data_IF_997705434190
#
_entry.id   IF_997705434190
#
_cell.length_a   1.000
_cell.length_b   1.000
_cell.length_c   1.000
_cell.angle_alpha   90.00
_cell.angle_beta   90.00
_cell.angle_gamma   90.00
#
_symmetry.space_group_name_H-M   'P 1'
#
loop_
_entity.id
_entity.type
_entity.pdbx_description
1 polymer ?
#
# COMPACT_ATOMS: atom_id res chain seq x y z
N UNK A 1 -23.80 17.27 -0.16
CA UNK A 1 -22.48 18.26 0.65
C UNK A 1 -21.14 17.40 0.58
N UNK A 2 -20.31 17.84 0.35
CA UNK A 2 -18.87 17.42 0.11
C UNK A 2 -18.84 17.13 1.74
N UNK A 3 -18.47 15.61 1.85
CA UNK A 3 -17.55 15.31 3.46
C UNK A 3 -16.97 15.73 3.41
N UNK A 4 -16.09 16.53 4.44
CA UNK A 4 -14.86 16.94 5.35
C UNK A 4 -13.97 16.00 5.26
N UNK A 5 -13.00 15.96 5.24
CA UNK A 5 -11.57 15.06 4.84
C UNK A 5 -10.85 15.60 6.10
N UNK A 6 -10.15 14.83 6.94
CA UNK A 6 -9.07 15.08 8.16
C UNK A 6 -7.81 15.81 7.15
N UNK A 7 -7.14 14.85 6.29
CA UNK A 7 -5.93 15.26 5.24
C UNK A 7 -6.72 14.91 3.90
N UNK A 8 -6.71 16.24 3.20
CA UNK A 8 -7.01 15.97 2.21
C UNK A 8 -5.54 14.61 1.21
N UNK A 9 -6.74 14.13 0.58
CA UNK A 9 -5.69 12.75 -0.18
C UNK A 9 -4.57 13.21 -0.61
N UNK A 10 -4.80 14.46 -1.64
CA UNK A 10 -3.22 14.50 -2.49
C UNK A 10 -2.57 14.82 -1.43
N UNK A 11 -2.46 15.69 -0.55
CA UNK A 11 -1.57 15.77 0.20
C UNK A 11 -0.88 14.79 1.35
N UNK A 12 -1.83 13.65 1.43
CA UNK A 12 -1.16 12.24 1.93
C UNK A 12 -0.70 11.31 0.66
N UNK A 13 -0.87 11.83 -0.47
CA UNK A 13 -0.13 11.09 -1.63
C UNK A 13 1.04 11.98 -1.98
N UNK A 14 1.45 13.14 -1.74
CA UNK A 14 2.36 13.81 -1.49
C UNK A 14 3.08 13.42 -0.55
N UNK A 15 2.99 13.44 0.77
CA UNK A 15 3.76 13.36 1.87
C UNK A 15 4.32 11.67 2.37
N UNK A 16 3.72 10.74 1.29
CA UNK A 16 4.16 9.51 0.94
C UNK A 16 5.45 9.62 0.02
N UNK A 17 4.91 9.85 -1.17
CA UNK A 17 6.30 10.16 -2.02
C UNK A 17 7.17 10.69 -1.67
N UNK A 18 7.13 12.01 -0.69
CA UNK A 18 8.54 12.72 -0.47
C UNK A 18 9.49 12.01 0.59
N UNK A 19 8.42 10.84 1.59
CA UNK A 19 9.12 9.64 2.53
C UNK A 19 10.03 9.05 1.91
N UNK A 20 9.13 8.15 0.86
CA UNK A 20 9.81 6.98 -0.02
C UNK A 20 11.05 7.83 -0.80
N UNK A 21 11.02 8.35 -1.41
CA UNK A 21 11.80 9.61 -2.05
C UNK A 21 13.15 9.99 -1.05
N UNK A 22 12.72 10.07 0.04
CA UNK A 22 13.74 10.87 0.92
C UNK A 22 14.21 9.44 1.94
N UNK A 23 13.66 8.52 1.95
CA UNK A 23 14.17 7.21 2.71
C UNK A 23 14.77 6.38 1.76
N UNK A 24 14.71 6.43 0.75
CA UNK A 24 15.56 5.66 -0.40
C UNK A 24 16.52 6.61 -1.36
N UNK A 25 16.56 7.73 -1.01
CA UNK A 25 17.30 8.54 -1.57
C UNK A 25 17.56 8.77 -3.06
N UNK A 26 16.19 8.75 -3.82
CA UNK A 26 16.02 8.55 -5.44
C UNK A 26 16.52 7.31 -6.26
N UNK A 27 16.86 6.09 -5.18
CA UNK A 27 16.69 4.50 -6.08
C UNK A 27 15.28 3.91 -5.09
N UNK A 28 14.34 4.74 -5.40
CA UNK A 28 12.65 4.33 -5.57
C UNK A 28 12.42 4.95 -6.57
N UNK A 29 11.50 4.29 -7.62
CA UNK A 29 10.37 5.01 -8.64
C UNK A 29 8.99 4.81 -8.18
N UNK A 30 8.17 5.72 -8.86
CA UNK A 30 6.87 6.07 -7.92
C UNK A 30 6.19 6.04 -9.28
N UNK A 31 5.34 5.95 -9.68
CA UNK A 31 4.46 6.16 -10.53
C UNK A 31 2.77 5.84 -9.96
N UNK A 32 1.57 7.48 -10.52
CA UNK A 32 0.51 7.19 -9.90
C UNK A 32 0.12 7.38 -11.61
N UNK A 33 -1.05 6.19 -11.78
CA UNK A 33 -1.70 6.64 -12.96
C UNK A 33 -2.79 7.65 -12.95
N UNK A 34 -2.96 8.22 -14.16
CA UNK A 34 -3.77 9.09 -14.24
C UNK A 34 -4.86 8.45 -15.26
N UNK A 35 -6.03 9.16 -14.69
CA UNK A 35 -7.73 8.92 -15.26
C UNK A 35 -7.65 8.25 -16.73
N UNK A 36 -7.92 6.59 -16.55
CA UNK A 36 -7.95 5.80 -17.58
C UNK A 36 -6.56 4.71 -17.89
N UNK A 37 -5.35 5.07 -16.91
CA UNK A 37 -4.14 4.53 -17.01
C UNK A 37 -4.16 3.07 -16.22
N UNK A 38 -4.15 2.30 -16.51
CA UNK A 38 -3.91 0.60 -15.61
C UNK A 38 -2.17 0.99 -15.35
N UNK A 39 -2.22 0.60 -14.04
CA UNK A 39 -1.28 0.53 -13.17
C UNK A 39 0.23 -0.41 -13.74
N UNK A 40 0.47 -1.07 -14.50
CA UNK A 40 1.49 -2.36 -14.91
C UNK A 40 2.18 -2.21 -14.34
N UNK A 41 2.47 -3.20 -13.43
CA UNK A 41 3.78 -3.13 -12.47
C UNK A 41 4.64 -3.43 -12.86
N UNK A 42 4.62 -4.05 -14.33
CA UNK A 42 5.79 -4.05 -15.44
C UNK A 42 6.60 -3.33 -16.51
N UNK A 43 5.86 -1.54 -16.07
CA UNK A 43 6.40 -0.66 -16.61
C UNK A 43 7.43 0.42 -15.63
N UNK A 44 7.65 -0.98 -14.30
CA UNK A 44 8.70 -0.15 -13.61
C UNK A 44 10.27 -0.59 -13.76
N UNK A 45 11.16 -0.21 -13.50
CA UNK A 45 12.20 0.29 -14.20
C UNK A 45 12.65 -1.63 -14.56
N UNK A 46 13.56 -1.58 -15.84
CA UNK A 46 14.30 -3.14 -16.09
C UNK A 46 15.34 -3.11 -14.74
N UNK A 47 14.96 -3.21 -13.98
CA UNK A 47 16.29 -3.28 -12.72
C UNK A 47 15.31 -4.44 -11.93
N UNK A 48 16.76 -5.15 -11.15
CA UNK A 48 16.37 -5.86 -9.76
C UNK A 48 15.81 -5.02 -8.92
N UNK A 49 14.78 -5.66 -8.05
CA UNK A 49 14.23 -4.97 -7.12
C UNK A 49 13.02 -5.40 -6.89
N UNK A 50 11.99 -4.77 -5.84
CA UNK A 50 10.97 -4.75 -5.17
C UNK A 50 10.07 -3.54 -5.67
N UNK A 51 8.33 -4.27 -5.95
CA UNK A 51 7.40 -3.28 -6.34
C UNK A 51 5.94 -3.52 -5.59
N UNK A 52 5.63 -2.82 -5.20
CA UNK A 52 4.08 -2.92 -4.24
C UNK A 52 3.13 -2.06 -4.66
N UNK A 53 2.48 -2.00 -4.23
CA UNK A 53 0.85 -1.36 -4.89
C UNK A 53 0.44 -0.79 -3.45
N UNK A 54 0.11 0.52 -3.51
CA UNK A 54 -0.42 1.13 -2.03
C UNK A 54 -1.71 1.77 -2.32
N UNK A 55 -2.92 1.42 -1.91
CA UNK A 55 -4.41 2.14 -1.94
C UNK A 55 -4.16 3.29 -0.69
N UNK A 56 -4.00 4.44 -0.79
CA UNK A 56 -4.04 5.94 0.28
C UNK A 56 -5.71 6.21 0.36
N UNK A 57 -5.80 5.76 1.89
CA UNK A 57 -7.28 6.09 2.26
C UNK A 57 -7.05 7.13 3.45
N UNK A 58 -8.04 8.19 2.64
CA UNK A 58 -7.92 9.40 3.72
C UNK A 58 -8.65 9.04 5.01
N UNK A 59 -9.47 9.82 6.20
CA UNK A 59 -9.97 9.83 7.20
C UNK A 59 -11.04 11.06 6.88
N UNK A 60 -12.39 10.39 6.49
CA UNK A 60 -13.60 11.30 6.34
C UNK A 60 -14.37 11.48 7.92
N UNK A 61 -14.90 12.89 7.85
CA UNK A 61 -15.30 13.62 9.35
C UNK A 61 -16.64 13.29 9.40
N UNK A 62 -16.82 12.62 10.88
CA UNK A 62 -18.16 12.68 11.04
C UNK A 62 -18.84 13.70 11.38
N UNK A 63 -19.74 14.61 11.69
CA UNK A 63 -20.74 15.69 12.55
C UNK A 63 -20.26 15.68 13.90
N UNK A 64 -19.85 14.40 14.39
CA UNK A 64 -19.19 14.41 15.75
C UNK A 64 -17.63 14.53 15.92
N UNK A 65 -17.38 15.17 14.86
CA UNK A 65 -15.45 15.41 14.50
C UNK A 65 -14.94 13.89 14.61
N UNK A 66 -15.60 13.01 14.72
CA UNK A 66 -14.69 11.26 14.81
C UNK A 66 -14.41 11.27 13.44
N UNK A 67 -13.31 10.38 13.30
CA UNK A 67 -12.56 10.28 11.87
C UNK A 67 -13.13 8.91 11.68
N UNK A 68 -13.50 8.82 10.15
CA UNK A 68 -13.94 7.55 9.55
C UNK A 68 -13.15 6.92 8.13
N UNK A 69 -12.20 6.02 7.89
CA UNK A 69 -11.49 5.83 6.84
C UNK A 69 -12.83 4.63 6.03
N UNK A 70 -12.84 5.10 4.94
CA UNK A 70 -14.00 4.44 4.28
C UNK A 70 -13.54 3.80 3.09
N UNK A 71 -14.10 2.63 2.69
CA UNK A 71 -13.66 1.43 1.53
C UNK A 71 -14.62 1.63 0.94
N UNK A 72 -14.90 1.29 -0.18
CA UNK A 72 -15.30 1.41 -1.62
C UNK A 72 -15.52 -0.28 -1.82
N UNK A 73 -16.73 -1.10 -1.38
CA UNK A 73 -16.45 -2.23 -1.45
C UNK A 73 -16.52 -3.07 -3.37
N UNK A 74 -16.77 -2.40 -4.18
CA UNK A 74 -16.77 -2.96 -5.44
C UNK A 74 -15.15 -2.52 -5.77
N UNK A 75 -14.36 -1.78 -5.42
CA UNK A 75 -12.97 -1.84 -5.76
C UNK A 75 -12.43 -2.60 -4.64
N UNK A 76 -12.54 -3.10 -3.96
CA UNK A 76 -11.71 -4.22 -2.86
C UNK A 76 -11.96 -5.75 -2.98
N UNK A 77 -13.51 -6.01 -3.72
CA UNK A 77 -13.70 -6.75 -4.41
C UNK A 77 -13.15 -7.18 -5.82
N UNK A 78 -13.05 -6.05 -6.70
CA UNK A 78 -12.30 -5.79 -7.67
C UNK A 78 -10.32 -6.78 -7.64
N UNK A 79 -9.56 -5.76 -6.54
CA UNK A 79 -8.49 -6.31 -5.88
C UNK A 79 -8.56 -7.65 -5.57
N UNK A 80 -9.51 -8.02 -4.56
CA UNK A 80 -9.42 -9.84 -4.46
C UNK A 80 -9.57 -10.53 -5.57
N UNK A 81 -9.80 -10.29 -6.52
CA UNK A 81 -9.88 -10.93 -7.93
C UNK A 81 -8.12 -11.00 -8.80
N UNK A 82 -7.34 -10.16 -8.29
CA UNK A 82 -6.01 -9.53 -8.66
C UNK A 82 -4.86 -11.28 -8.02
N UNK A 83 -4.29 -11.44 -9.05
CA UNK A 83 -2.99 -11.96 -8.29
C UNK A 83 -2.35 -11.67 -6.96
N UNK A 84 -1.47 -12.48 -6.15
CA UNK A 84 -1.59 -12.07 -4.73
C UNK A 84 -0.57 -10.41 -4.93
N UNK A 85 0.53 -11.12 -5.58
CA UNK A 85 1.39 -10.00 -5.71
C UNK A 85 1.39 -8.48 -6.51
N UNK A 86 -0.31 -8.57 -7.21
CA UNK A 86 -0.79 -6.76 -7.78
C UNK A 86 -1.82 -6.64 -6.72
N UNK A 87 -2.23 -7.25 -5.96
CA UNK A 87 -2.97 -6.17 -4.67
C UNK A 87 -2.35 -5.34 -4.02
N UNK A 88 -3.15 -4.41 -3.62
CA UNK A 88 -2.49 -3.02 -2.67
C UNK A 88 -2.18 -3.53 -1.57
N UNK A 89 -1.47 -2.86 -0.79
CA UNK A 89 -1.68 -2.65 0.21
C UNK A 89 -2.69 -0.99 0.92
N UNK A 90 -3.74 -1.70 1.80
CA UNK A 90 -4.21 -0.10 1.80
C UNK A 90 -3.31 0.64 3.29
N UNK A 91 -3.55 2.04 3.06
CA UNK A 91 -2.34 3.30 3.96
C UNK A 91 -3.35 4.09 4.33
N UNK A 92 -3.35 4.28 5.65
CA UNK A 92 -4.17 5.25 6.26
C UNK A 92 -3.84 5.99 7.38
N UNK A 93 -4.19 7.19 7.80
CA UNK A 93 -3.82 7.70 9.01
C UNK A 93 -4.70 7.28 10.12
N UNK A 94 -3.91 7.52 11.26
CA UNK A 94 -4.95 6.95 12.83
C UNK A 94 -4.44 8.40 13.51
N UNK A 95 -5.46 9.50 13.15
CA UNK A 95 -5.45 11.11 13.85
C UNK A 95 -5.55 10.82 15.19
N UNK A 96 -4.61 11.71 15.53
CA UNK A 96 -4.23 11.89 17.20
C UNK A 96 -5.12 13.34 17.43
N UNK A 97 -5.83 13.94 16.46
CA UNK A 97 -6.43 15.37 16.61
C UNK A 97 -7.28 15.22 16.67
N UNK A 98 -8.10 16.51 16.72
CA UNK A 98 -9.73 16.75 16.49
C UNK A 98 -10.23 17.28 15.14
N UNK A 99 -11.44 17.07 13.88
CA UNK A 99 -11.50 17.21 12.97
C UNK A 99 -10.80 17.56 11.52
N UNK A 100 -10.47 18.95 11.40
CA UNK A 100 -9.36 18.92 9.84
C UNK A 100 -8.19 19.55 10.44
N UNK A 101 -7.30 18.57 9.31
CA UNK A 101 -5.88 18.62 10.50
C UNK A 101 -5.71 20.81 10.56
N UNK A 102 -5.89 21.40 9.38
CA UNK A 102 -6.07 22.95 9.44
C UNK A 102 -6.16 23.35 10.23
N UNK A 103 -7.75 23.01 11.10
CA UNK A 103 -8.49 23.77 12.34
C UNK A 103 -7.77 23.09 13.13
N UNK A 104 -7.31 22.22 13.68
CA UNK A 104 -6.70 21.52 14.86
C UNK A 104 -5.41 22.27 14.78
N UNK A 105 -4.44 21.88 14.16
CA UNK A 105 -3.57 23.25 13.88
C UNK A 105 -3.60 24.76 14.58
N UNK A 106 -4.77 24.98 13.59
CA UNK A 106 -4.76 26.63 13.88
C UNK A 106 -5.54 26.67 15.89
N UNK A 107 -5.78 25.68 16.18
CA UNK A 107 -6.35 25.74 17.36
C UNK A 107 -5.23 25.69 18.29
N UNK A 108 -4.71 24.55 17.87
CA UNK A 108 -2.92 24.32 19.03
C UNK A 108 -2.19 25.77 18.62
N UNK A 109 -2.28 26.78 17.88
CA UNK A 109 -1.38 27.91 17.64
C UNK A 109 0.06 27.30 16.72
N UNK A 110 -0.14 26.70 16.00
CA UNK A 110 0.60 25.67 15.10
C UNK A 110 0.43 25.82 13.89
N UNK A 111 1.44 25.64 12.70
CA UNK A 111 1.72 25.76 11.34
C UNK A 111 1.04 24.11 10.99
N UNK A 112 0.22 23.91 10.20
CA UNK A 112 -0.24 22.62 10.14
C UNK A 112 0.73 21.80 9.54
N UNK A 113 1.69 22.06 8.77
CA UNK A 113 3.19 21.37 8.84
C UNK A 113 3.87 20.64 10.04
N UNK A 114 3.71 21.51 11.22
CA UNK A 114 4.39 21.00 12.60
C UNK A 114 3.21 19.97 12.95
N UNK A 115 1.77 19.92 12.95
CA UNK A 115 0.76 18.95 13.53
C UNK A 115 1.36 17.67 12.47
N UNK A 116 1.07 17.80 11.52
CA UNK A 116 1.12 16.71 10.29
C UNK A 116 2.26 15.96 9.79
N UNK A 117 3.04 17.11 9.51
CA UNK A 117 3.82 16.57 9.01
C UNK A 117 5.65 17.93 9.23
N UNK A 118 6.13 17.17 10.78
CA UNK A 118 7.08 18.16 11.06
C UNK A 118 8.64 17.12 10.60
N UNK A 119 9.18 18.08 9.87
CA UNK A 119 10.98 17.79 9.03
C UNK A 119 11.30 17.09 10.64
N UNK A 120 11.25 17.25 11.98
CA UNK A 120 12.16 17.56 13.11
C UNK A 120 11.58 17.45 14.09
N UNK A 121 11.64 16.29 14.87
CA UNK A 121 11.16 16.17 16.49
C UNK A 121 10.88 14.94 16.62
N UNK A 122 10.36 14.57 17.44
CA UNK A 122 10.29 13.06 17.90
C UNK A 122 9.67 12.40 17.71
N UNK A 123 8.40 12.73 17.51
CA UNK A 123 6.71 12.01 17.22
C UNK A 123 5.82 12.54 16.18
N UNK A 124 6.52 14.11 15.52
CA UNK A 124 4.84 14.04 14.82
C UNK A 124 5.65 14.29 13.21
N UNK A 125 5.98 13.15 12.75
CA UNK A 125 5.92 13.21 11.21
C UNK A 125 5.11 12.51 10.41
N UNK A 126 4.59 12.64 9.79
CA UNK A 126 3.50 11.86 9.43
C UNK A 126 3.40 10.19 9.28
N UNK A 127 4.32 9.71 9.21
CA UNK A 127 5.19 8.25 9.20
C UNK A 127 5.43 8.16 10.60
N UNK A 128 4.42 8.85 11.60
CA UNK A 128 4.64 7.87 12.78
C UNK A 128 2.55 7.62 13.02
N UNK A 129 2.30 8.13 12.56
CA UNK A 129 0.81 7.90 12.45
C UNK A 129 -0.20 7.67 11.59
N UNK A 130 0.70 6.80 10.96
CA UNK A 130 0.40 6.39 8.97
C UNK A 130 0.17 4.73 9.73
N UNK A 131 -0.83 3.79 9.33
CA UNK A 131 -0.51 2.56 9.49
C UNK A 131 -1.02 1.62 7.84
N UNK A 132 -0.41 0.28 7.67
CA UNK A 132 -0.69 -0.66 6.47
C UNK A 132 -1.70 -1.71 6.80
N UNK A 133 -2.58 -1.77 5.96
CA UNK A 133 -2.90 -3.28 6.02
C UNK A 133 -3.11 -3.56 4.36
N UNK A 134 -3.20 -5.59 4.45
CA UNK A 134 -2.97 -5.98 3.53
C UNK A 134 -4.22 -5.83 3.03
N UNK A 135 -4.86 -5.86 1.39
CA UNK A 135 -6.15 -5.94 1.15
C UNK A 135 -6.74 -7.15 1.54
N UNK A 136 -6.42 -8.35 1.98
CA UNK A 136 -7.11 -9.63 2.33
C UNK A 136 -7.09 -9.44 4.04
N UNK A 137 -6.24 -8.39 4.44
CA UNK A 137 -7.15 -8.24 6.08
C UNK A 137 -8.28 -6.97 6.18
N UNK A 138 -8.26 -6.07 4.86
CA UNK A 138 -9.31 -5.23 4.66
C UNK A 138 -10.55 -7.00 4.74
N UNK A 139 -10.55 -7.41 3.51
CA UNK A 139 -11.62 -8.19 2.80
C UNK A 139 -11.74 -9.07 3.98
N UNK A 140 -11.57 -9.68 4.59
CA UNK A 140 -11.25 -10.10 6.07
C UNK A 140 -12.35 -9.42 7.07
N UNK A 141 -12.38 -8.04 6.81
CA UNK A 141 -13.33 -7.27 7.79
C UNK A 141 -14.83 -7.09 7.39
N UNK A 142 -15.00 -7.18 5.96
CA UNK A 142 -16.05 -7.08 5.31
C UNK A 142 -16.54 -8.28 4.71
N UNK A 143 -15.80 -9.71 4.94
CA UNK A 143 -16.33 -10.49 4.18
C UNK A 143 -17.96 -10.98 3.95
N UNK A 144 -18.36 -10.48 4.76
CA UNK A 144 -19.90 -10.07 4.67
C UNK A 144 -20.69 -9.26 3.54
N UNK A 145 -20.50 -8.23 3.43
CA UNK A 145 -20.44 -7.64 2.17
C UNK A 145 -20.06 -7.23 0.85
N UNK A 146 -18.41 -8.28 0.89
CA UNK A 146 -18.17 -8.99 -0.18
C UNK A 146 -18.81 -10.15 -0.84
N UNK A 147 -19.56 -11.02 -0.02
CA UNK A 147 -20.21 -11.79 -0.31
C UNK A 147 -21.46 -11.43 -0.99
N UNK A 148 -22.29 -10.28 -0.42
CA UNK A 148 -23.46 -10.15 -0.79
C UNK A 148 -23.50 -9.40 -2.08
N UNK A 149 -22.44 -8.22 -2.46
CA UNK A 149 -22.05 -7.92 -3.65
C UNK A 149 -21.63 -8.50 -4.70
N UNK A 150 -20.67 -9.84 -4.36
CA UNK A 150 -20.68 -10.51 -5.55
C UNK A 150 -21.99 -11.48 -5.40
N UNK A 151 -23.31 -11.16 -4.85
CA UNK A 151 -24.43 -11.86 -5.42
C UNK A 151 -24.67 -10.74 -5.88
N UNK A 152 -25.26 -9.46 -5.58
CA UNK A 152 -26.11 -8.19 -5.46
C UNK A 152 -25.87 -7.11 -6.93
N UNK A 153 -23.85 -7.53 -6.79
CA UNK A 153 -23.40 -6.06 -7.34
C UNK A 153 -23.88 -4.36 -7.43
N UNK A 154 -24.19 -4.52 -5.84
CA UNK A 154 -25.06 -3.27 -5.26
C UNK A 154 -23.63 -2.50 -4.26
N UNK A 155 -23.10 -1.79 -5.00
CA UNK A 155 -22.36 -0.37 -4.51
C UNK A 155 -22.25 -0.09 -3.33
N UNK A 156 -21.27 0.13 -2.69
CA UNK A 156 -21.15 0.58 -1.11
C UNK A 156 -20.14 1.03 -1.02
N UNK A 157 -20.38 1.93 -0.14
CA UNK A 157 -19.15 2.40 0.98
C UNK A 157 -19.25 2.18 2.26
N UNK A 158 -18.22 1.21 2.82
CA UNK A 158 -18.35 1.43 4.42
C UNK A 158 -17.57 1.45 4.95
N UNK A 159 -17.75 2.06 6.21
CA UNK A 159 -16.49 2.51 7.26
C UNK A 159 -15.61 1.10 7.69
N UNK A 160 -14.27 1.43 7.39
CA UNK A 160 -13.55 0.57 7.82
C UNK A 160 -12.83 0.44 9.42
N UNK A 161 -12.57 1.58 9.72
CA UNK A 161 -12.03 1.78 11.20
C UNK A 161 -12.71 3.46 11.32
N UNK A 162 -13.03 3.56 12.61
CA UNK A 162 -13.00 4.80 13.35
C UNK A 162 -12.12 5.05 14.89
N UNK A 163 -12.28 6.17 14.71
CA UNK A 163 -11.20 7.17 15.64
C UNK A 163 -11.83 8.28 16.28
N UNK A 164 -12.17 8.06 17.38
CA UNK A 164 -12.60 9.01 18.63
C UNK A 164 -11.72 10.33 18.70
N UNK A 165 -12.16 11.59 18.80
CA UNK A 165 -11.66 12.98 18.68
C UNK A 165 -10.39 12.72 19.48
N UNK A 166 -9.16 12.84 19.19
CA UNK A 166 -8.18 12.94 19.95
C UNK A 166 -7.86 11.42 20.73
N UNK A 167 -8.39 10.28 20.14
CA UNK A 167 -7.79 8.99 20.62
C UNK A 167 -7.48 8.35 19.10
N UNK A 168 -5.96 7.94 19.20
CA UNK A 168 -5.86 6.92 17.96
C UNK A 168 -6.09 5.50 18.02
N UNK A 169 -6.76 5.24 19.06
CA UNK A 169 -7.43 3.96 19.00
C UNK A 169 -8.21 3.64 18.70
N UNK A 170 -8.37 2.41 17.28
CA UNK A 170 -9.03 2.14 16.44
C UNK A 170 -10.05 1.33 16.80
N UNK A 171 -11.51 1.53 15.92
CA UNK A 171 -12.84 0.93 16.44
C UNK A 171 -12.90 0.53 14.96
N UNK A 172 -12.29 -0.83 15.07
CA UNK A 172 -13.36 -1.47 13.58
C UNK A 172 -14.25 -1.58 13.23
N UNK A 173 -14.85 -1.85 12.16
CA UNK A 173 -16.13 -2.29 11.44
C UNK A 173 -16.64 -3.80 12.01
N UNK A 174 -17.73 -3.75 12.39
CA UNK A 174 -18.08 -5.14 13.27
C UNK A 174 -17.02 -5.18 14.25
N UNK A 175 -17.22 -6.01 14.93
CA UNK A 175 -16.28 -6.65 16.22
C UNK A 175 -14.75 -7.76 14.88
N UNK A 176 -14.67 -7.40 14.06
CA UNK A 176 -13.62 -8.15 13.21
C UNK A 176 -13.08 -9.15 14.24
N UNK A 177 -13.67 -10.61 13.65
CA UNK A 177 -11.86 -11.61 14.19
C UNK A 177 -11.91 -12.57 13.20
N UNK A 178 -10.49 -12.95 12.94
CA UNK A 178 -9.43 -11.82 13.70
C UNK A 178 -9.48 -10.31 13.27
N UNK A 179 -9.14 -10.01 14.76
CA UNK A 179 -8.97 -8.36 14.55
C UNK A 179 -7.43 -7.99 13.62
N UNK A 180 -7.62 -7.18 12.72
CA UNK A 180 -6.81 -6.65 11.49
C UNK A 180 -5.41 -6.44 12.66
N UNK A 181 -4.09 -6.66 11.76
CA UNK A 181 -3.23 -6.34 12.27
C UNK A 181 -2.29 -5.13 11.72
N UNK A 182 -2.74 -3.83 11.91
CA UNK A 182 -1.98 -2.96 11.16
C UNK A 182 -0.76 -2.44 11.76
N UNK A 183 0.21 -2.44 10.66
CA UNK A 183 1.40 -2.28 10.69
C UNK A 183 1.60 -0.82 10.65
N UNK A 184 3.01 -0.14 11.56
CA UNK A 184 3.11 1.16 11.12
C UNK A 184 3.61 1.52 9.83
N UNK A 185 3.57 2.42 9.48
CA UNK A 185 3.90 2.52 8.24
C UNK A 185 5.73 2.73 8.28
N UNK A 186 6.14 3.45 9.20
CA UNK A 186 7.92 3.58 9.20
C UNK A 186 8.77 1.41 9.06
N UNK A 187 7.53 0.65 10.18
CA UNK A 187 8.12 -0.55 10.10
C UNK A 187 7.81 -1.30 8.53
N UNK A 188 6.83 -0.69 8.49
CA UNK A 188 6.18 -1.44 7.45
C UNK A 188 7.68 -1.16 6.12
N UNK A 189 8.01 -0.20 5.64
CA UNK A 189 9.19 -0.56 4.72
C UNK A 189 10.29 -0.89 5.15
N UNK A 190 10.89 -1.41 6.70
CA UNK A 190 11.68 -1.42 7.56
C UNK A 190 11.20 -3.48 7.21
N UNK A 191 10.37 -3.96 7.12
CA UNK A 191 9.97 -5.17 6.98
C UNK A 191 9.36 -6.02 5.56
N UNK A 192 9.51 -4.62 4.84
CA UNK A 192 9.33 -5.15 3.05
C UNK A 192 10.68 -4.85 2.84
N UNK A 193 11.69 -4.35 3.07
CA UNK A 193 13.16 -4.41 2.85
C UNK A 193 13.67 -6.40 2.78
N UNK A 194 13.20 -6.62 4.01
CA UNK A 194 13.45 -8.19 4.20
C UNK A 194 12.60 -9.11 3.68
N UNK A 195 12.01 -8.55 2.24
CA UNK A 195 10.66 -9.69 1.63
C UNK A 195 9.57 -9.70 2.51
N UNK A 196 9.24 -8.76 3.59
CA UNK A 196 7.80 -8.74 3.91
C UNK A 196 7.10 -10.08 4.75
N UNK A 197 6.47 -9.83 5.38
CA UNK A 197 5.84 -10.91 6.33
C UNK A 197 5.12 -12.13 5.30
N UNK A 198 4.42 -12.92 5.45
CA UNK A 198 3.79 -14.35 4.63
C UNK A 198 2.65 -13.60 4.08
N UNK A 199 3.02 -13.74 2.84
CA UNK A 199 1.22 -13.18 2.22
C UNK A 199 1.34 -11.75 1.79
N UNK A 200 2.11 -11.21 1.87
CA UNK A 200 2.86 -9.46 1.69
C UNK A 200 2.56 -9.23 0.04
N UNK A 201 1.64 -8.51 -0.60
CA UNK A 201 1.28 -8.24 -1.81
C UNK A 201 2.68 -7.45 -2.57
N UNK A 202 3.83 -8.15 -3.17
CA UNK A 202 5.06 -7.80 -3.47
C UNK A 202 5.39 -8.58 -5.21
N UNK A 203 5.99 -7.72 -5.82
CA UNK A 203 6.44 -9.06 -6.89
C UNK A 203 8.47 -8.51 -6.38
N UNK A 204 9.02 -8.91 -6.78
CA UNK A 204 10.45 -9.41 -6.87
C UNK A 204 11.13 -9.12 -8.03
N UNK A 205 11.69 -8.49 -8.68
CA UNK A 205 12.40 -9.24 -9.81
C UNK A 205 14.17 -9.44 -9.50
N UNK A 206 14.82 -10.38 -10.20
CA UNK A 206 16.12 -11.19 -9.56
C UNK A 206 16.50 -10.96 -10.79
N UNK A 207 18.24 -10.82 -11.06
CA UNK A 207 18.51 -11.92 -12.26
C UNK A 207 18.46 -13.65 -12.12
N UNK A 208 17.98 -14.05 -13.55
CA UNK A 208 17.87 -14.86 -13.91
C UNK A 208 19.33 -16.01 -13.73
N UNK A 209 20.27 -15.60 -13.79
CA UNK A 209 21.74 -16.46 -13.32
C UNK A 209 21.24 -17.17 -12.04
N UNK A 210 20.65 -16.52 -11.09
CA UNK A 210 20.29 -17.16 -9.91
C UNK A 210 19.10 -18.53 -9.73
N UNK A 211 19.05 -18.62 -11.21
CA UNK A 211 17.56 -20.23 -11.03
C UNK A 211 18.56 -21.15 -11.52
N UNK A 212 18.36 -21.97 -11.04
CA UNK A 212 18.93 -23.32 -11.55
C UNK A 212 17.50 -24.24 -12.42
N UNK A 213 15.75 -23.70 -11.87
CA UNK A 213 14.79 -24.69 -12.39
C UNK A 213 13.87 -23.53 -12.58
N UNK A 214 12.78 -23.81 -13.38
CA UNK A 214 12.13 -22.53 -13.36
C UNK A 214 10.64 -22.68 -12.59
N UNK A 215 10.48 -24.08 -11.52
CA UNK A 215 9.18 -24.41 -10.95
C UNK A 215 9.50 -24.75 -9.47
N UNK A 216 10.64 -24.23 -8.95
CA UNK A 216 10.79 -23.57 -7.57
C UNK A 216 9.83 -23.05 -7.15
N UNK A 217 9.58 -23.20 -5.35
CA UNK A 217 9.42 -22.42 -4.58
C UNK A 217 10.07 -21.56 -4.07
N UNK A 218 10.55 -20.44 -3.73
CA UNK A 218 11.53 -19.91 -3.26
C UNK A 218 11.27 -19.65 -1.79
N UNK A 219 12.15 -20.02 -1.04
CA UNK A 219 11.73 -19.42 0.53
C UNK A 219 12.85 -17.83 0.68
N UNK A 220 11.73 -17.40 1.77
CA UNK A 220 11.82 -15.80 1.51
C UNK A 220 12.90 -15.28 1.73
N UNK A 221 14.04 -16.39 2.59
CA UNK A 221 15.76 -16.30 2.99
C UNK A 221 16.27 -16.59 1.80
N UNK A 222 16.09 -17.31 1.32
CA UNK A 222 16.67 -17.77 -0.06
C UNK A 222 15.96 -16.45 -1.15
N UNK A 223 15.09 -16.15 -1.07
CA UNK A 223 14.90 -14.92 -1.91
C UNK A 223 15.92 -13.27 -1.37
N UNK A 224 16.02 -13.29 -0.38
CA UNK A 224 16.70 -12.51 0.50
C UNK A 224 18.07 -12.65 0.21
N UNK A 225 18.54 -13.86 0.04
CA UNK A 225 20.16 -14.14 -0.05
C UNK A 225 20.32 -13.53 -1.67
N UNK A 226 19.54 -14.11 -2.95
CA UNK A 226 19.28 -13.18 -4.17
C UNK A 226 19.48 -12.18 -4.56
N UNK A 227 18.79 -11.29 -3.86
CA UNK A 227 18.67 -10.05 -3.62
C UNK A 227 19.96 -9.34 -3.06
N UNK A 228 20.70 -10.00 -2.25
CA UNK A 228 21.79 -9.35 -1.87
C UNK A 228 22.78 -9.83 -2.19
N UNK A 229 22.71 -10.60 -2.86
CA UNK A 229 24.13 -11.19 -4.07
C UNK A 229 23.60 -10.20 -5.33
N UNK A 230 22.43 -10.16 -5.74
CA UNK A 230 22.46 -9.19 -7.10
C UNK A 230 22.66 -7.59 -6.50
N UNK A 231 22.94 -6.95 -5.55
CA UNK A 231 22.99 -5.59 -5.31
C UNK A 231 24.61 -5.56 -5.30
N UNK A 232 25.69 -6.66 -4.87
CA UNK A 232 26.74 -6.69 -5.26
C UNK A 232 27.59 -6.69 -6.56
N UNK A 233 26.60 -7.20 -7.48
CA UNK A 233 27.12 -8.04 -9.24
C UNK A 233 27.30 -6.64 -9.61
N UNK A 234 26.47 -5.58 -10.01
CA UNK A 234 26.03 -4.50 -10.84
C UNK A 234 26.02 -5.10 -12.38
N UNK A 235 25.86 -6.11 -12.89
CA UNK A 235 25.68 -6.92 -13.90
C UNK A 235 24.75 -7.44 -13.91
N UNK A 236 23.45 -7.07 -14.31
CA UNK A 236 21.89 -8.09 -13.80
C UNK A 236 21.25 -9.14 -14.86
N UNK A 237 22.08 -9.11 -16.38
CA UNK A 237 21.69 -9.87 -17.53
C UNK A 237 20.02 -10.13 -17.91
N UNK A 238 19.70 -11.27 -18.09
CA UNK A 238 17.80 -11.08 -17.99
C UNK A 238 17.21 -10.99 -16.22
N UNK A 239 16.27 -10.53 -16.26
CA UNK A 239 15.24 -10.25 -15.03
C UNK A 239 14.34 -11.13 -15.32
N UNK A 240 13.67 -11.98 -13.88
CA UNK A 240 12.73 -13.03 -13.53
C UNK A 240 11.80 -12.35 -12.97
N UNK A 241 10.68 -12.25 -12.76
CA UNK A 241 9.90 -11.80 -11.47
C UNK A 241 9.27 -13.19 -10.85
N UNK A 242 9.49 -12.54 -9.06
CA UNK A 242 8.80 -13.31 -8.59
C UNK A 242 7.86 -13.10 -8.00
N UNK A 243 6.58 -13.50 -7.65
CA UNK A 243 5.34 -13.18 -6.61
C UNK A 243 4.87 -14.39 -5.74
N UNK A 244 4.70 -13.85 -4.70
CA UNK A 244 4.10 -14.56 -3.49
C UNK A 244 3.14 -16.05 -3.37
N UNK A 245 3.55 -16.59 -3.39
CA UNK A 245 2.72 -17.70 -2.89
C UNK A 245 2.71 -18.72 -1.80
N UNK A 246 2.05 -19.21 -1.36
CA UNK A 246 1.75 -19.47 0.34
C UNK A 246 3.39 -20.30 0.79
N UNK A 247 3.26 -18.97 1.64
CA UNK A 247 4.98 -19.28 2.27
C UNK A 247 6.39 -19.30 1.52
N UNK A 248 6.50 -19.10 0.03
CA UNK A 248 7.07 -19.12 -0.56
C UNK A 248 6.84 -17.91 -1.95
N UNK A 249 8.04 -17.86 -2.54
CA UNK A 249 7.56 -17.37 -4.12
C UNK A 249 8.01 -17.95 -5.51
N UNK A 250 6.99 -17.93 -6.12
CA UNK A 250 7.25 -18.50 -7.28
C UNK A 250 7.73 -17.82 -8.43
N UNK A 251 8.10 -18.44 -9.90
CA UNK A 251 8.63 -17.53 -10.79
C UNK A 251 6.92 -17.37 -11.29
N UNK A 252 6.93 -15.92 -11.39
CA UNK A 252 5.46 -15.84 -12.82
C UNK A 252 6.18 -15.59 -14.02
N UNK A 253 5.69 -16.17 -15.06
CA UNK A 253 5.79 -15.96 -16.74
C UNK A 253 5.74 -14.44 -16.93
N UNK A 254 7.01 -14.10 -17.49
CA UNK A 254 6.74 -12.61 -17.93
C UNK A 254 5.29 -12.64 -18.86
N UNK A 255 4.20 -11.81 -17.56
CA UNK A 255 2.72 -11.12 -18.07
C UNK A 255 3.46 -10.03 -18.93
N UNK A 256 2.44 -10.30 -20.23
CA UNK A 256 2.31 -9.19 -20.65
C UNK A 256 0.78 -9.73 -20.19
N UNK A 257 0.05 -8.52 -19.61
CA UNK A 257 -0.98 -8.59 -18.84
C UNK A 257 -1.60 -7.86 -20.12
N UNK A 258 -2.91 -8.73 -21.06
CA UNK A 258 -3.64 -7.44 -21.56
C UNK A 258 -4.87 -7.32 -20.65
N UNK A 259 -5.07 -6.63 -20.37
CA UNK A 259 -6.35 -5.94 -19.38
C UNK A 259 -6.96 -5.08 -21.17
N UNK A 260 -6.66 -5.25 -22.06
CA UNK A 260 -7.13 -4.43 -23.12
C UNK A 260 -8.86 -4.12 -23.14
N UNK A 261 -9.32 -5.71 -22.90
CA UNK A 261 -10.55 -5.77 -23.08
C UNK A 261 -11.96 -5.90 -21.80
N UNK A 262 -11.09 -5.37 -20.42
CA UNK A 262 -12.31 -4.50 -19.29
C UNK A 262 -11.92 -3.14 -19.22
N UNK A 263 -10.78 -2.45 -19.83
CA UNK A 263 -10.76 -1.03 -19.60
C UNK A 263 -12.51 -0.12 -19.72
N UNK A 264 -13.15 -0.60 -20.85
CA UNK A 264 -14.16 0.34 -20.98
C UNK A 264 -15.45 0.46 -19.21
N UNK A 265 -15.36 -0.46 -18.80
CA UNK A 265 -16.25 -0.86 -17.25
C UNK A 265 -15.28 0.01 -16.28
N UNK A 266 -13.86 0.25 -16.15
CA UNK A 266 -12.87 0.67 -14.81
C UNK A 266 -13.24 2.25 -15.26
N UNK A 267 -13.57 2.83 -16.26
CA UNK A 267 -13.42 4.28 -16.85
C UNK A 267 -14.67 5.28 -15.78
N UNK A 268 -15.79 4.17 -15.42
CA UNK A 268 -16.57 5.14 -14.59
C UNK A 268 -16.63 4.78 -13.42
N UNK A 269 -15.89 4.50 -12.11
CA UNK A 269 -16.32 4.37 -11.10
C UNK A 269 -14.87 4.26 -10.43
N UNK A 270 -14.29 5.48 -9.21
CA UNK A 270 -13.13 5.53 -8.69
C UNK A 270 -12.16 6.67 -9.44
N UNK A 271 -11.67 7.62 -9.25
CA UNK A 271 -10.71 8.84 -9.54
C UNK A 271 -9.72 8.32 -8.55
N UNK A 272 -9.17 7.00 -7.80
CA UNK A 272 -8.47 6.82 -7.30
C UNK A 272 -7.89 5.38 -7.28
N UNK A 273 -6.85 5.35 -8.11
CA UNK A 273 -6.23 4.31 -8.51
C UNK A 273 -4.62 4.43 -7.07
N UNK A 274 -4.07 3.33 -7.11
CA UNK A 274 -3.59 3.18 -6.02
C UNK A 274 -1.46 3.30 -6.77
N UNK A 275 -0.77 3.92 -5.54
CA UNK A 275 0.51 4.24 -6.17
C UNK A 275 1.24 2.63 -6.49
N UNK A 276 2.00 2.75 -7.79
CA UNK A 276 3.27 2.14 -7.83
C UNK A 276 4.38 2.54 -7.30
N UNK A 277 4.83 1.35 -6.55
CA UNK A 277 6.34 2.04 -5.65
C UNK A 277 7.24 0.94 -5.98
N UNK A 278 8.57 0.96 -6.76
CA UNK A 278 9.54 0.46 -7.32
C UNK A 278 10.65 0.42 -6.06
N UNK A 279 11.07 -0.04 -5.44
CA UNK A 279 12.23 -0.09 -4.88
C UNK A 279 13.65 -0.61 -5.91
N UNK A 280 14.21 -0.07 -6.08
CA UNK A 280 15.44 -0.68 -6.98
C UNK A 280 16.54 -1.57 -5.93
N UNK A 281 17.20 -2.40 -5.99
CA UNK A 281 17.58 -3.20 -5.07
C UNK A 281 18.88 -2.75 -4.64
N UNK A 282 19.58 -1.53 -4.75
CA UNK A 282 20.63 -0.72 -4.19
C UNK A 282 19.97 -0.18 -3.32
N UNK A 283 18.51 0.08 -3.23
CA UNK A 283 18.06 0.72 -2.30
C UNK A 283 17.77 0.32 -1.24
N UNK A 284 17.86 -1.04 -0.80
CA UNK A 284 17.86 -2.24 0.18
C UNK A 284 18.43 -1.72 1.11
N UNK A 285 18.51 -1.27 2.07
CA UNK A 285 19.71 -1.00 3.17
C UNK A 285 19.90 -3.15 4.36
N UNK A 286 20.75 -3.61 4.26
CA UNK A 286 20.95 -4.67 4.52
C UNK A 286 21.66 -5.05 6.16
N UNK A 287 22.01 -3.41 6.13
CA UNK A 287 22.49 -3.71 7.43
C UNK A 287 21.79 -4.39 9.02
N UNK A 288 22.20 -5.37 9.39
CA UNK A 288 21.96 -5.55 10.59
C UNK A 288 21.62 -4.92 11.73
#
# INVERSE_FOLDING_TARGET
MSSSVSVPEKTLEHWASQYVTYRYASKAALWWPTTGEDLELGWLPPKPGKSVRLELKTTTLSPSGSHAVKIDIRQLWKYQQLPQGHQPFYVFPCPFWEGELHKAASAAHRKVTELGFSRSGRRWWFAEWMVVLTAAQVANVFRPELRDYARTRRDATRTLVSFAPNDPTPRWHVAATPKPNPVPWRKFWTVLERCGYRDWPQLIRVPQKYFTSKHELFSYGYVLEMMQAAAEAGDYGQLVTLAPSENAFHVVPSFTTGLADDAEEITRVSENRPLGVHLDITALSWDT
#
